data_IF_409824885236
#
_entry.id   IF_409824885236
#
_cell.length_a   1.000
_cell.length_b   1.000
_cell.length_c   1.000
_cell.angle_alpha   90.00
_cell.angle_beta   90.00
_cell.angle_gamma   90.00
#
_symmetry.space_group_name_H-M   'P 1'
#
loop_
_entity.id
_entity.type
_entity.pdbx_description
1 polymer ?
#
# COMPACT_ATOMS: atom_id res chain seq x y z
N UNK A 1 8.15 15.90 7.11
CA UNK A 1 7.02 15.48 7.14
C UNK A 1 6.02 15.00 8.60
N UNK A 2 6.73 14.22 9.24
CA UNK A 2 6.18 13.84 10.52
C UNK A 2 5.75 14.48 12.08
N UNK A 3 7.14 15.41 12.13
CA UNK A 3 7.09 16.64 12.81
C UNK A 3 5.32 17.49 12.99
N UNK A 4 5.06 18.08 11.34
CA UNK A 4 4.23 18.57 11.20
C UNK A 4 2.38 17.84 11.17
N UNK A 5 3.01 16.71 10.75
CA UNK A 5 1.56 15.53 11.48
C UNK A 5 1.71 15.83 12.68
N UNK A 6 2.28 15.66 13.89
CA UNK A 6 2.15 15.36 15.46
C UNK A 6 2.32 17.02 15.58
N UNK A 7 2.17 17.72 15.17
CA UNK A 7 1.83 19.25 15.60
C UNK A 7 0.66 19.45 15.09
N UNK A 8 -0.30 19.39 14.36
CA UNK A 8 -1.49 19.15 13.52
C UNK A 8 -2.38 18.10 14.66
N UNK A 9 -1.57 16.49 14.75
CA UNK A 9 -2.70 16.46 15.72
C UNK A 9 -2.71 16.82 17.03
N UNK A 10 -1.89 17.49 17.47
CA UNK A 10 -1.76 18.58 18.80
C UNK A 10 -2.80 19.05 19.01
N UNK A 11 -2.77 20.24 17.90
CA UNK A 11 -3.63 21.28 17.55
C UNK A 11 -4.92 20.80 17.63
N UNK A 12 -5.47 19.62 16.77
CA UNK A 12 -6.86 18.85 16.97
C UNK A 12 -7.03 18.40 18.41
N UNK A 13 -5.93 17.57 18.84
CA UNK A 13 -6.63 17.37 20.07
C UNK A 13 -6.88 18.51 21.42
N UNK A 14 -6.11 19.61 20.83
CA UNK A 14 -6.38 20.34 21.88
C UNK A 14 -8.09 21.01 21.64
N UNK A 15 -8.14 21.11 20.18
CA UNK A 15 -9.40 21.77 19.47
C UNK A 15 -10.63 20.88 20.07
N UNK A 16 -10.54 19.46 20.19
CA UNK A 16 -11.09 18.54 20.84
C UNK A 16 -11.61 18.39 22.24
N UNK A 17 -10.45 18.65 22.96
CA UNK A 17 -10.82 19.23 24.39
C UNK A 17 -11.72 20.66 24.67
N UNK A 18 -11.35 21.68 24.11
CA UNK A 18 -12.22 22.92 23.68
C UNK A 18 -13.85 23.14 23.53
N UNK A 19 -13.99 21.90 22.64
CA UNK A 19 -15.04 21.18 22.37
C UNK A 19 -15.98 20.37 23.31
N UNK A 20 -15.02 19.75 23.93
CA UNK A 20 -15.66 19.15 25.05
C UNK A 20 -16.01 19.98 26.34
N UNK A 21 -15.15 20.60 26.82
CA UNK A 21 -15.54 21.34 27.92
C UNK A 21 -16.78 22.44 27.46
N UNK A 22 -17.03 22.93 25.84
CA UNK A 22 -17.91 23.62 25.68
C UNK A 22 -19.72 22.58 25.79
N UNK A 23 -19.39 21.39 25.77
CA UNK A 23 -20.30 19.86 25.58
C UNK A 23 -20.71 19.91 27.09
N UNK A 24 -19.90 19.91 28.27
CA UNK A 24 -20.32 19.69 29.34
C UNK A 24 -20.92 20.73 30.23
N UNK A 25 -20.15 21.99 29.50
CA UNK A 25 -20.89 23.13 30.05
C UNK A 25 -22.49 23.18 29.75
N UNK A 26 -22.46 22.96 28.57
CA UNK A 26 -24.41 23.50 27.72
C UNK A 26 -25.18 21.86 28.53
N UNK A 27 -24.79 21.65 28.21
CA UNK A 27 -25.32 19.97 29.51
C UNK A 27 -26.03 20.45 30.41
N UNK A 28 -24.81 21.06 31.26
CA UNK A 28 -24.84 21.43 32.81
C UNK A 28 -26.48 22.31 33.04
N UNK A 29 -25.81 23.58 32.19
CA UNK A 29 -26.96 24.59 31.80
C UNK A 29 -28.63 23.98 31.41
N UNK A 30 -29.01 23.26 30.62
CA UNK A 30 -29.62 22.69 29.98
C UNK A 30 -30.23 21.99 31.47
N UNK A 31 -29.41 21.24 32.08
CA UNK A 31 -29.94 20.24 33.15
C UNK A 31 -30.41 20.80 34.06
N UNK A 32 -29.56 22.02 34.72
CA UNK A 32 -30.09 23.19 35.73
C UNK A 32 -31.36 23.34 35.20
N UNK A 33 -31.53 24.09 33.88
CA UNK A 33 -32.94 24.74 33.40
C UNK A 33 -34.08 24.47 33.51
N UNK A 34 -33.98 22.95 33.11
CA UNK A 34 -34.95 21.29 33.16
C UNK A 34 -35.70 21.44 34.32
N UNK A 35 -34.46 21.23 35.61
CA UNK A 35 -34.71 21.46 36.64
C UNK A 35 -35.58 22.41 37.65
N UNK A 36 -35.10 23.90 37.30
CA UNK A 36 -35.69 24.98 37.42
C UNK A 36 -37.05 24.98 36.84
N UNK A 37 -37.04 24.26 35.81
CA UNK A 37 -38.61 24.36 34.98
C UNK A 37 -39.50 23.12 35.78
N UNK A 38 -39.13 22.28 35.87
CA UNK A 38 -39.25 20.80 36.48
C UNK A 38 -40.32 21.45 38.04
N UNK A 39 -39.56 21.94 38.83
CA UNK A 39 -39.71 22.44 40.17
C UNK A 39 -41.14 23.78 40.23
N UNK A 40 -40.78 24.53 39.28
CA UNK A 40 -42.03 25.56 38.93
C UNK A 40 -43.23 25.19 38.10
N UNK A 41 -43.02 24.41 37.15
CA UNK A 41 -44.29 22.94 37.12
C UNK A 41 -45.17 22.62 37.63
N UNK A 42 -44.67 22.45 39.19
CA UNK A 42 -45.20 21.51 40.23
C UNK A 42 -46.92 22.56 40.60
N UNK A 43 -46.61 23.42 40.52
CA UNK A 43 -48.05 24.46 41.17
C UNK A 43 -49.12 24.67 39.51
N UNK A 44 -49.47 24.04 39.48
CA UNK A 44 -50.85 23.91 37.66
C UNK A 44 -51.42 25.79 37.58
N UNK A 45 -51.48 26.22 36.74
CA UNK A 45 -52.01 26.99 36.86
C UNK A 45 -53.41 27.99 37.46
N UNK A 46 -54.26 26.86 37.97
CA UNK A 46 -54.79 27.10 38.21
C UNK A 46 -55.17 26.67 39.80
N UNK A 47 -53.75 26.31 40.41
CA UNK A 47 -53.36 26.11 41.64
C UNK A 47 -53.07 27.54 41.85
N UNK A 48 -51.92 28.39 41.25
CA UNK A 48 -51.68 29.66 41.11
C UNK A 48 -52.65 30.69 41.12
N UNK A 49 -53.94 30.46 40.61
CA UNK A 49 -55.23 31.38 40.36
C UNK A 49 -55.77 31.14 41.68
N UNK A 50 -55.47 29.94 42.48
CA UNK A 50 -55.92 30.05 43.61
C UNK A 50 -55.75 30.22 45.10
N UNK A 51 -54.31 30.86 44.57
CA UNK A 51 -53.25 31.64 45.78
C UNK A 51 -53.40 32.81 45.71
N UNK A 52 -53.54 33.63 46.41
CA UNK A 52 -53.17 34.72 46.83
C UNK A 52 -52.11 35.81 45.71
N UNK A 53 -51.88 35.41 44.43
CA UNK A 53 -51.33 35.90 43.13
C UNK A 53 -52.07 36.66 42.43
N UNK A 54 -51.37 38.37 42.65
CA UNK A 54 -52.06 38.90 41.45
C UNK A 54 -51.82 38.46 40.04
N UNK A 55 -53.08 38.96 39.29
CA UNK A 55 -52.99 38.40 37.59
C UNK A 55 -51.70 39.10 37.32
N UNK A 56 -51.09 39.81 37.48
CA UNK A 56 -49.71 40.41 36.92
C UNK A 56 -48.86 39.09 37.03
N UNK A 57 -48.60 38.69 38.07
CA UNK A 57 -47.33 38.20 38.74
C UNK A 57 -48.03 36.41 38.31
N UNK A 58 -49.23 36.37 37.59
CA UNK A 58 -49.55 34.73 37.15
C UNK A 58 -48.82 35.03 35.40
N UNK A 59 -49.54 36.88 34.89
CA UNK A 59 -48.72 36.49 33.65
C UNK A 59 -47.31 36.64 33.21
N UNK A 60 -46.08 37.43 34.54
CA UNK A 60 -45.12 37.36 34.43
C UNK A 60 -44.42 35.99 34.51
N UNK A 61 -44.84 34.84 35.35
CA UNK A 61 -44.53 33.55 35.53
C UNK A 61 -45.01 32.86 34.47
N UNK A 62 -45.99 33.03 33.57
CA UNK A 62 -46.07 32.65 32.18
C UNK A 62 -44.99 33.00 31.44
N UNK A 63 -44.61 34.52 30.55
CA UNK A 63 -43.53 35.25 30.02
C UNK A 63 -42.48 34.29 30.44
N UNK A 64 -41.83 34.24 31.79
CA UNK A 64 -41.03 33.81 32.12
C UNK A 64 -41.30 31.96 31.84
N UNK A 65 -41.82 31.29 31.73
CA UNK A 65 -42.04 29.87 31.04
C UNK A 65 -41.62 29.96 30.14
N UNK A 66 -42.26 31.02 29.07
CA UNK A 66 -41.85 31.18 27.54
C UNK A 66 -40.22 31.48 27.40
N UNK A 67 -40.26 32.20 27.78
CA UNK A 67 -38.34 32.82 27.68
C UNK A 67 -37.06 31.51 28.20
N UNK A 68 -38.14 30.78 29.33
CA UNK A 68 -36.99 29.27 29.72
C UNK A 68 -37.16 28.54 28.15
N UNK A 69 -38.35 27.68 28.10
CA UNK A 69 -38.51 27.22 26.63
C UNK A 69 -37.85 27.68 25.31
N UNK A 70 -37.56 28.88 25.33
CA UNK A 70 -36.71 29.58 24.31
C UNK A 70 -34.84 29.00 24.55
N UNK A 71 -34.70 29.33 25.52
CA UNK A 71 -33.60 29.51 26.03
C UNK A 71 -33.06 28.11 26.22
N UNK A 72 -33.66 26.78 25.93
CA UNK A 72 -33.70 25.45 26.70
C UNK A 72 -33.77 25.04 24.90
N UNK A 73 -34.40 25.31 23.87
CA UNK A 73 -34.13 25.27 22.71
C UNK A 73 -32.49 25.44 21.90
N UNK A 74 -32.26 27.17 22.31
CA UNK A 74 -31.21 27.33 21.66
C UNK A 74 -30.04 26.68 22.43
N UNK A 75 -29.86 26.33 23.87
CA UNK A 75 -28.85 25.25 24.26
C UNK A 75 -29.13 24.32 23.62
N UNK A 76 -29.88 23.20 23.24
CA UNK A 76 -29.77 22.62 22.78
C UNK A 76 -29.61 22.09 21.05
N UNK A 77 -29.53 23.41 20.48
CA UNK A 77 -28.90 23.82 19.01
C UNK A 77 -27.94 23.62 19.23
N UNK A 78 -27.21 24.67 20.04
CA UNK A 78 -25.64 25.03 20.75
C UNK A 78 -24.73 23.51 20.73
N UNK A 79 -25.49 22.73 21.34
CA UNK A 79 -25.42 21.66 21.34
C UNK A 79 -24.87 20.57 20.67
N UNK A 80 -25.88 20.43 19.85
CA UNK A 80 -26.12 19.55 18.45
C UNK A 80 -24.61 20.32 17.32
N UNK A 81 -24.84 21.23 17.37
CA UNK A 81 -23.53 21.90 16.45
C UNK A 81 -22.20 21.93 17.17
N UNK A 82 -22.19 22.06 18.42
CA UNK A 82 -20.95 21.57 19.02
C UNK A 82 -20.66 20.28 19.04
N UNK A 83 -21.50 18.74 19.02
CA UNK A 83 -21.59 17.33 18.86
C UNK A 83 -20.99 16.98 16.89
N UNK A 84 -21.36 17.71 16.82
CA UNK A 84 -21.17 17.74 14.99
C UNK A 84 -19.99 18.02 14.66
N UNK A 85 -19.14 19.16 15.24
CA UNK A 85 -17.66 20.11 15.35
C UNK A 85 -17.02 19.00 15.93
N UNK A 86 -17.20 17.97 16.93
CA UNK A 86 -16.30 16.97 17.77
C UNK A 86 -16.68 15.84 17.29
N UNK A 87 -17.32 15.28 16.50
CA UNK A 87 -17.61 14.02 15.53
C UNK A 87 -16.50 14.57 14.39
N UNK A 88 -17.06 15.67 13.50
CA UNK A 88 -15.69 15.66 12.97
C UNK A 88 -14.28 15.98 12.95
N UNK A 89 -13.79 16.86 14.33
CA UNK A 89 -12.37 17.34 14.71
C UNK A 89 -12.01 15.62 15.08
N UNK A 90 -12.74 14.23 15.48
CA UNK A 90 -12.32 13.47 16.11
C UNK A 90 -11.87 12.45 15.22
N UNK A 91 -12.88 12.52 13.44
CA UNK A 91 -12.48 11.42 12.43
C UNK A 91 -11.38 12.15 11.96
N UNK A 92 -11.00 13.68 11.53
CA UNK A 92 -10.09 13.94 11.13
C UNK A 92 -8.78 13.64 12.01
N UNK A 93 -8.69 14.10 13.52
CA UNK A 93 -7.90 13.35 14.39
C UNK A 93 -7.17 11.77 13.77
N UNK A 94 -8.25 11.25 14.00
CA UNK A 94 -8.00 9.69 13.77
C UNK A 94 -7.46 9.60 11.63
N UNK A 95 -7.88 10.82 11.20
CA UNK A 95 -7.08 10.09 9.59
C UNK A 95 -5.04 10.61 9.59
N UNK A 96 -5.08 12.00 10.34
CA UNK A 96 -4.02 12.06 10.34
C UNK A 96 -3.23 11.09 11.45
N UNK A 97 -3.83 10.50 12.42
CA UNK A 97 -3.14 9.65 13.28
C UNK A 97 -2.52 8.34 12.52
N UNK A 98 -3.95 8.10 11.16
CA UNK A 98 -3.31 7.21 10.29
C UNK A 98 -1.75 7.36 9.40
N UNK A 99 -2.29 8.26 8.94
CA UNK A 99 -1.05 8.97 7.93
C UNK A 99 -0.48 9.04 8.83
N UNK A 100 -0.02 9.42 10.05
CA UNK A 100 1.59 9.74 10.69
C UNK A 100 1.77 8.00 10.57
N UNK A 101 0.86 6.91 11.29
CA UNK A 101 1.66 5.37 11.36
C UNK A 101 2.10 5.12 9.82
N UNK A 102 1.55 5.32 8.72
CA UNK A 102 1.90 5.09 7.67
C UNK A 102 3.47 5.29 7.12
N UNK A 103 3.32 6.96 7.05
CA UNK A 103 4.41 7.41 7.02
C UNK A 103 5.77 7.33 8.08
N UNK A 104 5.64 6.81 9.45
CA UNK A 104 6.37 6.09 10.65
C UNK A 104 7.40 4.74 9.63
N UNK A 105 6.46 3.96 9.37
CA UNK A 105 6.60 2.28 8.40
C UNK A 105 7.43 2.81 7.26
N UNK A 106 6.81 4.06 7.03
CA UNK A 106 7.96 3.91 5.07
C UNK A 106 9.15 4.53 5.39
N UNK A 107 9.29 5.60 6.68
CA UNK A 107 10.71 5.83 6.68
C UNK A 107 11.71 5.05 7.23
N UNK A 108 10.90 3.98 8.38
CA UNK A 108 11.55 2.50 8.62
C UNK A 108 12.17 1.61 7.39
N UNK A 109 10.90 1.79 6.70
CA UNK A 109 11.36 0.32 5.15
C UNK A 109 12.57 1.68 4.43
N UNK A 110 12.63 2.75 4.30
CA UNK A 110 13.64 3.59 3.66
C UNK A 110 15.04 3.46 4.09
N UNK A 111 15.04 3.78 5.95
CA UNK A 111 16.51 3.50 6.14
C UNK A 111 16.90 1.53 6.34
N UNK A 112 15.76 0.64 6.65
CA UNK A 112 16.23 -0.42 6.04
C UNK A 112 17.03 -0.85 4.70
N UNK A 113 16.05 0.11 3.65
CA UNK A 113 16.94 0.31 2.28
C UNK A 113 18.30 0.49 2.34
N UNK A 114 18.36 1.64 2.61
CA UNK A 114 19.82 2.33 2.85
C UNK A 114 20.58 1.72 3.59
N UNK A 115 20.53 0.84 4.59
CA UNK A 115 21.71 0.50 5.50
C UNK A 115 21.96 -0.75 4.22
N UNK A 116 20.78 -1.82 3.51
CA UNK A 116 21.30 -2.77 2.72
C UNK A 116 22.32 -2.19 1.69
N UNK A 117 21.40 -1.03 0.47
CA UNK A 117 22.53 -0.21 -0.10
C UNK A 117 23.91 -0.31 -0.10
N UNK A 118 24.01 0.53 1.85
CA UNK A 118 25.15 0.83 1.77
C UNK A 118 26.34 -0.18 2.27
N UNK A 119 26.03 -1.71 3.02
CA UNK A 119 26.64 -2.31 3.09
C UNK A 119 27.11 -3.24 1.37
N UNK A 120 26.00 -3.36 0.81
CA UNK A 120 25.77 -3.62 -1.02
C UNK A 120 27.08 -3.20 -1.95
N UNK A 121 27.25 -1.73 -1.32
CA UNK A 121 28.11 -0.70 -2.00
C UNK A 121 29.80 -1.27 -1.21
N UNK A 122 29.89 -1.11 -0.31
CA UNK A 122 31.18 -1.35 0.74
C UNK A 122 31.48 -2.78 0.31
N UNK A 123 30.43 -4.33 0.20
CA UNK A 123 31.54 -5.32 -0.03
C UNK A 123 31.91 -5.50 -1.56
N UNK A 124 30.79 -4.91 -2.58
CA UNK A 124 31.77 -4.44 -3.67
C UNK A 124 32.74 -3.70 -3.86
N UNK A 125 33.02 -2.25 -2.71
CA UNK A 125 34.35 -1.42 -2.92
C UNK A 125 35.48 -2.71 -2.39
N UNK A 126 35.10 -3.55 -1.72
CA UNK A 126 36.10 -4.22 -0.94
C UNK A 126 36.67 -5.43 -1.95
N UNK A 127 35.59 -5.95 -2.28
CA UNK A 127 35.71 -7.25 -3.77
C UNK A 127 36.90 -6.49 -4.27
N UNK A 128 36.36 -4.96 -5.34
CA UNK A 128 36.91 -4.83 -6.16
C UNK A 128 38.24 -3.84 -5.67
N UNK A 129 38.39 -3.82 -4.82
CA UNK A 129 39.61 -3.10 -4.00
C UNK A 129 40.08 -1.89 -4.63
N UNK A 130 39.02 -0.82 -5.23
CA UNK A 130 39.00 0.09 -6.01
C UNK A 130 39.49 0.29 -7.34
N UNK A 131 39.60 -0.59 -7.54
CA UNK A 131 40.11 -1.05 -9.17
C UNK A 131 39.24 -1.81 -9.91
N UNK A 132 39.09 -0.93 -11.14
CA UNK A 132 38.46 -0.76 -12.39
C UNK A 132 38.62 -2.29 -12.83
N UNK A 133 39.61 -2.97 -13.03
CA UNK A 133 39.63 -4.20 -13.84
C UNK A 133 39.14 -5.11 -13.35
N UNK A 134 39.33 -5.39 -11.60
CA UNK A 134 38.24 -6.86 -10.97
C UNK A 134 37.13 -6.08 -11.12
N UNK A 135 36.29 -4.80 -11.19
CA UNK A 135 35.30 -4.96 -11.41
C UNK A 135 34.85 -5.58 -12.53
N UNK A 136 35.35 -5.12 -13.88
CA UNK A 136 35.27 -5.47 -15.34
C UNK A 136 35.03 -6.93 -14.73
N UNK A 137 36.13 -7.46 -14.41
CA UNK A 137 36.32 -9.05 -14.09
C UNK A 137 34.71 -9.83 -13.44
N UNK A 138 34.46 -8.93 -11.92
CA UNK A 138 33.54 -9.38 -11.77
C UNK A 138 31.86 -9.37 -12.56
N UNK A 139 31.60 -8.36 -13.51
CA UNK A 139 30.68 -8.32 -14.11
C UNK A 139 30.60 -8.76 -15.23
N UNK A 140 31.80 -9.60 -15.79
CA UNK A 140 31.98 -10.72 -16.97
C UNK A 140 31.76 -11.88 -15.99
N UNK A 141 31.96 -12.45 -15.14
CA UNK A 141 31.87 -13.76 -14.58
C UNK A 141 30.35 -13.67 -14.33
N UNK A 142 29.34 -12.40 -13.79
CA UNK A 142 27.97 -12.41 -13.46
C UNK A 142 27.41 -12.39 -14.36
N UNK A 143 27.96 -11.58 -15.75
CA UNK A 143 26.90 -11.85 -17.08
C UNK A 143 27.30 -13.50 -17.87
N UNK A 144 28.11 -14.26 -17.98
CA UNK A 144 28.34 -15.42 -18.15
C UNK A 144 27.16 -16.46 -17.39
N UNK A 145 27.74 -16.31 -15.97
CA UNK A 145 26.84 -17.02 -14.95
C UNK A 145 24.88 -16.59 -15.87
N UNK A 146 24.63 -15.29 -15.60
CA UNK A 146 23.34 -15.13 -15.86
C UNK A 146 22.95 -15.82 -17.35
N UNK A 147 23.80 -16.17 -18.71
CA UNK A 147 23.73 -16.33 -19.82
C UNK A 147 23.24 -17.99 -19.53
N UNK A 148 24.33 -19.15 -18.85
CA UNK A 148 24.34 -20.09 -18.54
C UNK A 148 22.93 -20.24 -17.71
N UNK A 149 22.17 -19.64 -17.00
CA UNK A 149 21.14 -19.83 -15.97
C UNK A 149 19.62 -19.25 -17.22
N UNK A 150 19.91 -18.25 -18.26
CA UNK A 150 18.89 -18.15 -18.94
C UNK A 150 18.73 -19.02 -19.86
N UNK A 151 19.71 -19.78 -20.33
CA UNK A 151 20.03 -21.24 -21.45
C UNK A 151 19.15 -22.52 -21.15
N UNK A 152 20.02 -22.93 -19.50
CA UNK A 152 19.21 -23.85 -18.74
C UNK A 152 17.41 -23.32 -18.51
N UNK A 153 17.22 -22.29 -17.96
CA UNK A 153 15.81 -21.87 -17.66
C UNK A 153 15.05 -21.63 -18.92
N UNK A 154 15.06 -21.45 -20.17
CA UNK A 154 14.88 -21.33 -21.34
C UNK A 154 14.10 -22.97 -21.83
N UNK A 155 15.39 -23.90 -22.14
CA UNK A 155 15.42 -25.04 -22.35
C UNK A 155 14.70 -25.56 -21.43
N UNK A 156 14.93 -26.13 -20.15
CA UNK A 156 13.34 -26.27 -19.09
C UNK A 156 12.05 -25.79 -19.29
N UNK A 157 11.81 -24.66 -19.61
CA UNK A 157 10.39 -23.72 -20.36
C UNK A 157 9.71 -24.31 -21.04
N UNK A 158 10.88 -24.47 -22.71
CA UNK A 158 10.56 -25.18 -23.56
C UNK A 158 10.34 -26.31 -23.67
N UNK A 159 10.03 -27.52 -22.30
CA UNK A 159 9.62 -28.60 -22.16
C UNK A 159 8.67 -28.64 -21.84
N UNK A 160 8.05 -27.42 -20.87
CA UNK A 160 7.10 -27.66 -20.33
C UNK A 160 5.82 -27.24 -21.35
N UNK A 161 5.09 -28.37 -21.52
CA UNK A 161 4.28 -28.66 -22.49
C UNK A 161 2.59 -28.64 -21.66
N UNK A 162 2.35 -27.37 -21.13
CA UNK A 162 1.36 -26.87 -20.51
C UNK A 162 0.04 -26.58 -21.19
N UNK A 163 -0.79 -27.35 -21.50
CA UNK A 163 -2.19 -26.47 -22.17
C UNK A 163 -2.81 -25.42 -21.32
N UNK A 164 -3.09 -24.23 -21.96
CA UNK A 164 -3.48 -23.19 -21.41
C UNK A 164 -4.90 -22.54 -22.29
N UNK A 165 -6.01 -22.84 -21.20
CA UNK A 165 -7.14 -22.85 -22.08
C UNK A 165 -7.08 -21.01 -22.25
N UNK A 166 -7.09 -20.32 -23.43
CA UNK A 166 -7.70 -19.03 -23.57
C UNK A 166 -8.37 -18.46 -22.94
N UNK A 167 -9.41 -18.86 -22.29
CA UNK A 167 -10.85 -18.51 -21.74
C UNK A 167 -10.71 -18.53 -20.46
N UNK A 168 -9.60 -19.02 -19.79
CA UNK A 168 -9.29 -18.59 -18.32
C UNK A 168 -8.65 -17.39 -18.01
N UNK A 169 -8.37 -16.48 -18.89
CA UNK A 169 -8.10 -15.39 -18.44
C UNK A 169 -8.60 -14.42 -19.46
N UNK A 170 -8.73 -13.03 -18.89
CA UNK A 170 -9.54 -11.87 -19.54
C UNK A 170 -8.69 -11.67 -21.06
N UNK A 171 -9.76 -11.33 -22.21
CA UNK A 171 -8.76 -11.06 -23.38
C UNK A 171 -8.14 -9.97 -22.91
N UNK A 172 -7.34 -9.60 -23.75
CA UNK A 172 -6.64 -8.41 -23.50
C UNK A 172 -7.39 -7.10 -23.54
N UNK A 173 -6.78 -5.73 -22.81
CA UNK A 173 -7.91 -4.72 -22.64
C UNK A 173 -6.67 -3.86 -21.58
N UNK A 174 -7.31 -2.64 -21.83
CA UNK A 174 -6.40 -1.75 -20.74
C UNK A 174 -7.50 -1.25 -19.66
N UNK A 175 -6.97 -1.31 -18.27
CA UNK A 175 -7.07 -1.00 -17.17
C UNK A 175 -7.69 -2.21 -16.74
N UNK A 176 -7.56 -3.48 -17.01
CA UNK A 176 -7.49 -4.88 -16.14
C UNK A 176 -6.32 -4.87 -15.13
N UNK A 177 -5.22 -4.43 -15.17
CA UNK A 177 -4.31 -4.31 -14.56
C UNK A 177 -4.08 -2.85 -14.15
N UNK A 178 -4.31 -2.59 -12.42
CA UNK A 178 -3.39 -1.12 -12.02
C UNK A 178 -2.07 -0.61 -12.92
N UNK A 179 -1.46 0.21 -12.98
CA UNK A 179 -0.20 0.19 -12.67
C UNK A 179 0.28 0.27 -11.14
N UNK A 180 1.82 -0.52 -11.16
CA UNK A 180 2.43 -1.01 -10.23
C UNK A 180 3.07 0.21 -9.78
N UNK A 181 3.62 1.26 -10.41
CA UNK A 181 4.00 2.65 -10.01
C UNK A 181 3.36 3.91 -10.12
N UNK A 182 3.47 4.90 -9.26
CA UNK A 182 2.84 5.75 -8.99
C UNK A 182 2.87 7.05 -10.76
N UNK A 183 4.40 7.23 -11.03
CA UNK A 183 5.15 7.56 -12.50
C UNK A 183 5.70 6.21 -13.05
N UNK A 184 4.88 6.17 -14.41
CA UNK A 184 5.35 5.18 -15.12
C UNK A 184 6.00 5.92 -16.64
N UNK A 185 7.40 4.99 -16.46
CA UNK A 185 8.16 5.32 -17.46
C UNK A 185 8.56 3.84 -18.27
N UNK A 186 8.73 3.21 -19.10
CA UNK A 186 8.90 1.84 -19.73
C UNK A 186 10.22 2.28 -20.59
N UNK A 187 11.07 1.39 -19.72
CA UNK A 187 12.60 1.37 -20.20
C UNK A 187 12.87 -0.01 -21.37
N UNK A 188 12.34 -0.80 -21.12
CA UNK A 188 11.80 -2.18 -22.01
C UNK A 188 10.98 -2.50 -21.99
N UNK A 189 10.11 -2.58 -23.30
CA UNK A 189 8.82 -3.94 -23.49
C UNK A 189 8.93 -5.17 -23.61
N UNK A 190 7.79 -5.83 -23.71
CA UNK A 190 8.22 -6.85 -23.56
C UNK A 190 8.21 -7.67 -25.05
N UNK A 191 9.06 -8.62 -25.20
CA UNK A 191 9.17 -9.37 -26.30
C UNK A 191 10.09 -8.77 -27.15
N UNK A 192 10.00 -9.52 -28.45
CA UNK A 192 11.28 -9.53 -28.87
C UNK A 192 11.31 -7.68 -29.41
N UNK A 193 12.84 -7.57 -29.04
CA UNK A 193 12.98 -5.57 -29.42
C UNK A 193 14.41 -5.71 -29.83
N UNK A 194 15.13 -4.93 -29.83
CA UNK A 194 16.71 -4.70 -30.46
C UNK A 194 17.52 -5.18 -29.31
N UNK A 195 17.03 -4.29 -28.29
CA UNK A 195 17.57 -4.58 -26.21
C UNK A 195 17.13 -6.06 -26.16
N UNK A 196 16.79 -6.55 -26.44
CA UNK A 196 15.93 -7.87 -25.76
C UNK A 196 17.08 -8.81 -26.91
N UNK A 197 16.99 -8.80 -27.91
CA UNK A 197 18.22 -9.39 -28.67
C UNK A 197 19.74 -9.70 -28.36
N UNK A 198 20.01 -8.42 -27.87
CA UNK A 198 21.69 -8.27 -27.08
C UNK A 198 21.58 -8.86 -25.63
N UNK A 199 20.75 -8.81 -24.90
CA UNK A 199 20.35 -8.77 -23.62
C UNK A 199 20.25 -10.37 -23.05
N UNK A 200 19.50 -11.05 -24.12
CA UNK A 200 18.48 -12.34 -23.55
C UNK A 200 19.02 -13.01 -24.36
N UNK A 201 19.64 -14.07 -23.68
CA UNK A 201 19.46 -15.58 -24.51
C UNK A 201 18.40 -15.74 -25.39
N UNK A 202 17.09 -16.34 -25.00
CA UNK A 202 15.96 -16.48 -25.96
C UNK A 202 16.09 -15.53 -27.35
N UNK A 203 16.75 -14.12 -26.89
CA UNK A 203 16.40 -12.93 -27.62
C UNK A 203 15.11 -12.44 -27.55
N UNK A 204 14.12 -12.68 -26.05
CA UNK A 204 12.63 -12.36 -26.10
C UNK A 204 12.94 -11.63 -24.57
N UNK A 205 12.33 -10.41 -24.39
CA UNK A 205 11.79 -9.97 -22.90
C UNK A 205 10.78 -10.62 -22.21
N UNK A 206 10.70 -11.17 -21.21
CA UNK A 206 9.15 -11.91 -20.61
C UNK A 206 8.96 -11.27 -19.84
N UNK A 207 8.64 -9.87 -19.94
CA UNK A 207 7.98 -9.09 -18.80
C UNK A 207 8.28 -7.27 -19.83
N UNK A 208 7.90 -6.60 -18.69
CA UNK A 208 8.12 -5.07 -18.86
C UNK A 208 8.77 -5.21 -18.19
N UNK A 209 9.92 -3.78 -18.49
CA UNK A 209 10.26 -2.73 -17.15
C UNK A 209 10.22 -1.62 -17.10
N UNK A 210 10.23 -1.16 -16.04
CA UNK A 210 9.56 0.47 -15.66
C UNK A 210 11.19 0.91 -14.93
N UNK A 211 11.32 2.14 -15.26
CA UNK A 211 12.09 2.75 -14.80
C UNK A 211 11.53 3.14 -13.20
N UNK A 212 12.59 2.97 -11.98
CA UNK A 212 12.14 3.34 -10.73
C UNK A 212 13.59 3.03 -9.83
N UNK A 213 13.77 3.91 -9.34
CA UNK A 213 14.74 4.24 -8.90
C UNK A 213 15.00 3.17 -7.06
N UNK A 214 15.78 2.99 -6.72
CA UNK A 214 16.08 1.80 -5.14
C UNK A 214 14.72 2.67 -4.51
N UNK A 215 14.59 1.98 -3.47
CA UNK A 215 12.80 2.17 -2.95
C UNK A 215 11.98 2.99 -3.45
N UNK A 216 11.55 3.01 -4.43
CA UNK A 216 10.40 3.35 -4.81
C UNK A 216 9.25 2.58 -4.71
N UNK A 217 7.91 2.79 -4.28
CA UNK A 217 6.89 2.22 -3.70
C UNK A 217 6.47 1.41 -4.59
N UNK A 218 6.17 0.12 -4.37
CA UNK A 218 5.79 -0.87 -5.86
C UNK A 218 4.31 -1.41 -5.10
N UNK A 219 3.26 -1.41 -5.87
CA UNK A 219 2.23 -1.77 -5.61
C UNK A 219 1.43 -3.18 -6.56
N UNK A 220 0.45 -3.52 -5.84
CA UNK A 220 0.09 -4.46 -6.51
C UNK A 220 -0.98 -4.46 -7.07
N UNK A 221 -0.66 -4.86 -9.00
CA UNK A 221 -1.61 -4.09 -10.15
C UNK A 221 -2.84 -5.18 -9.73
N UNK A 222 -3.15 -5.79 -9.13
CA UNK A 222 -4.70 -6.70 -9.01
C UNK A 222 -4.91 -6.83 -7.75
N UNK A 223 -5.85 -7.28 -7.13
CA UNK A 223 -6.58 -8.28 -5.64
C UNK A 223 -5.87 -9.74 -5.90
N UNK A 224 -5.52 -10.35 -5.36
CA UNK A 224 -5.23 -11.56 -5.44
C UNK A 224 -4.41 -12.06 -4.03
N UNK A 225 -4.01 -13.47 -4.36
CA UNK A 225 -3.38 -13.59 -2.92
C UNK A 225 -1.92 -13.99 -3.63
N UNK A 226 -0.79 -13.64 -2.49
CA UNK A 226 0.42 -13.43 -2.88
C UNK A 226 1.24 -15.62 -3.01
N UNK A 227 1.24 -16.05 -4.23
CA UNK A 227 1.69 -17.60 -4.61
C UNK A 227 2.85 -17.84 -4.00
N UNK A 228 3.95 -16.98 -3.79
CA UNK A 228 5.12 -17.13 -3.42
C UNK A 228 6.02 -15.90 -3.69
N UNK A 229 6.98 -16.10 -2.50
CA UNK A 229 8.27 -14.95 -2.72
C UNK A 229 9.36 -15.50 -2.73
N UNK A 230 10.54 -14.95 -3.07
CA UNK A 230 11.64 -15.22 -2.90
C UNK A 230 12.57 -14.26 -3.47
N UNK A 231 14.17 -15.02 -3.14
CA UNK A 231 15.25 -14.01 -3.76
C UNK A 231 16.06 -14.94 -4.25
N UNK A 232 16.64 -14.83 -5.30
CA UNK A 232 17.41 -15.86 -6.42
C UNK A 232 18.98 -15.66 -5.43
N UNK A 233 19.69 -14.01 -5.47
CA UNK A 233 20.68 -13.78 -4.69
C UNK A 233 21.04 -14.55 -3.22
N UNK A 234 20.25 -15.26 -2.64
CA UNK A 234 20.54 -16.37 -1.78
C UNK A 234 21.64 -17.20 -1.78
N UNK A 235 21.54 -17.56 -3.72
CA UNK A 235 22.52 -18.46 -4.00
C UNK A 235 23.25 -17.92 -5.12
N UNK A 236 24.64 -17.92 -4.79
CA UNK A 236 25.98 -17.47 -5.65
C UNK A 236 25.87 -17.95 -7.20
N UNK A 237 25.85 -17.08 -8.33
CA UNK A 237 25.58 -17.36 -9.05
C UNK A 237 24.16 -17.49 -10.02
N UNK A 238 23.32 -17.78 -8.86
CA UNK A 238 21.91 -17.56 -9.38
C UNK A 238 21.22 -16.25 -9.83
N UNK A 239 21.55 -15.57 -11.33
CA UNK A 239 21.56 -13.80 -11.44
C UNK A 239 20.41 -14.01 -12.10
N UNK A 240 19.53 -14.06 -11.15
CA UNK A 240 17.79 -13.55 -12.35
C UNK A 240 16.77 -12.55 -11.60
N UNK A 241 16.00 -13.31 -11.09
CA UNK A 241 15.01 -12.15 -10.63
C UNK A 241 15.14 -11.57 -9.41
N UNK A 242 16.24 -11.44 -8.75
CA UNK A 242 16.72 -10.95 -7.19
C UNK A 242 15.76 -11.54 -6.14
N UNK A 243 15.40 -10.34 -5.47
CA UNK A 243 13.86 -10.65 -4.58
C UNK A 243 12.96 -10.37 -5.36
N UNK A 244 11.70 -10.88 -5.36
CA UNK A 244 10.38 -11.36 -6.34
C UNK A 244 9.20 -11.67 -5.33
N UNK A 245 8.39 -11.25 -6.13
CA UNK A 245 6.79 -11.55 -5.87
C UNK A 245 6.35 -12.18 -6.46
N UNK A 246 5.26 -13.32 -6.12
CA UNK A 246 4.08 -14.11 -7.25
C UNK A 246 2.81 -13.53 -7.21
N UNK A 247 2.00 -12.84 -7.56
CA UNK A 247 0.33 -12.81 -7.02
C UNK A 247 -0.31 -13.70 -8.25
N UNK A 248 -0.89 -14.68 -8.08
CA UNK A 248 -2.16 -15.03 -8.46
C UNK A 248 -3.72 -14.37 -8.55
N UNK A 249 -4.43 -13.53 -9.35
CA UNK A 249 -5.51 -13.17 -9.55
C UNK A 249 -6.56 -13.77 -9.85
N UNK A 250 -7.73 -13.80 -8.80
CA UNK A 250 -9.03 -14.55 -9.51
C UNK A 250 -9.63 -14.46 -10.78
N UNK A 251 -9.13 -14.03 -11.52
CA UNK A 251 -9.05 -13.61 -12.92
C UNK A 251 -8.54 -14.46 -13.76
N UNK A 252 -7.84 -15.18 -13.49
CA UNK A 252 -6.77 -16.07 -14.05
C UNK A 252 -5.57 -15.53 -15.10
N UNK A 253 -4.98 -14.26 -14.16
CA UNK A 253 -3.58 -13.81 -14.68
C UNK A 253 -3.14 -13.53 -13.29
N UNK A 254 -1.37 -14.06 -13.37
CA UNK A 254 -0.75 -14.06 -12.53
C UNK A 254 0.65 -12.71 -12.58
N UNK A 255 0.92 -12.05 -11.60
CA UNK A 255 1.83 -11.10 -11.64
C UNK A 255 2.81 -11.24 -10.79
N UNK A 256 3.84 -11.06 -11.81
CA UNK A 256 5.75 -11.38 -10.82
C UNK A 256 5.83 -9.90 -10.77
N UNK A 257 6.63 -9.36 -9.71
CA UNK A 257 7.18 -7.96 -9.41
C UNK A 257 8.86 -8.59 -9.39
N UNK A 258 10.00 -8.18 -9.82
CA UNK A 258 11.11 -8.59 -9.44
C UNK A 258 12.03 -7.68 -9.64
N UNK A 259 13.24 -7.43 -8.73
CA UNK A 259 14.73 -6.47 -8.84
C UNK A 259 14.28 -6.18 -7.56
N UNK A 260 13.52 -6.09 -6.49
CA UNK A 260 13.03 -5.63 -4.97
C UNK A 260 14.01 -5.66 -4.51
N UNK A 261 14.38 -4.15 -3.44
CA UNK A 261 15.38 -4.22 -2.28
C UNK A 261 14.67 -4.60 -1.54
N UNK A 262 13.16 -4.81 -1.05
CA UNK A 262 12.29 -5.15 0.06
C UNK A 262 11.03 -5.63 -0.52
N UNK A 263 11.08 -6.74 -0.15
CA UNK A 263 9.23 -7.10 -0.13
C UNK A 263 9.02 -7.01 1.38
N UNK A 264 7.47 -6.71 1.02
CA UNK A 264 6.87 -6.32 2.67
C UNK A 264 5.20 -7.23 2.86
N UNK A 265 5.09 -8.01 1.67
CA UNK A 265 3.99 -9.20 0.94
C UNK A 265 5.07 -10.44 1.86
N UNK A 266 3.91 -11.33 2.30
CA UNK A 266 4.17 -12.87 2.77
C UNK A 266 3.79 -13.95 2.16
N UNK A 267 3.89 -14.91 1.77
CA UNK A 267 3.10 -16.09 0.87
C UNK A 267 2.26 -16.31 1.55
N UNK A 268 1.14 -16.86 0.54
CA UNK A 268 -0.51 -16.68 1.08
C UNK A 268 -1.18 -15.85 1.74
N UNK A 269 -0.56 -14.21 1.81
CA UNK A 269 -1.28 -12.89 2.57
C UNK A 269 -2.24 -12.99 0.92
N UNK A 270 -3.75 -12.46 1.50
CA UNK A 270 -4.52 -11.37 0.42
C UNK A 270 -3.95 -10.46 0.39
N UNK A 271 -3.32 -10.05 -0.59
CA UNK A 271 -3.72 -8.02 -1.68
C UNK A 271 -4.89 -8.02 -1.84
N UNK A 272 -5.12 -6.42 -1.63
CA UNK A 272 -5.67 -5.46 -2.58
C UNK A 272 -4.86 -4.73 -3.13
N UNK A 273 -6.23 -4.42 -4.36
CA UNK A 273 -5.47 -3.18 -5.50
C UNK A 273 -4.98 -2.32 -5.28
N UNK A 274 -3.34 -2.03 -5.67
CA UNK A 274 -2.84 -0.67 -5.26
C UNK A 274 -2.57 -1.07 -3.81
N UNK A 275 -2.10 -2.06 -3.15
CA UNK A 275 -1.46 -2.66 -1.99
C UNK A 275 -0.25 -2.39 -2.08
N UNK A 276 0.57 -1.73 -1.68
CA UNK A 276 2.36 -1.92 -0.94
C UNK A 276 2.69 -3.16 -1.24
N UNK A 277 3.33 -3.81 -1.84
CA UNK A 277 3.75 -5.33 -1.81
C UNK A 277 5.39 -5.38 -1.80
N UNK A 278 5.80 -4.12 -1.90
CA UNK A 278 7.48 -3.85 -1.40
C UNK A 278 8.05 -2.38 -1.82
N UNK A 279 8.91 -2.37 -2.15
CA UNK A 279 10.40 -1.37 -2.89
C UNK A 279 11.11 -2.11 -4.31
N UNK A 280 11.33 -1.29 -5.24
CA UNK A 280 11.78 -1.19 -6.25
C UNK A 280 13.46 -1.10 -6.01
N UNK A 281 14.22 -1.95 -6.68
CA UNK A 281 15.49 -2.10 -6.12
C UNK A 281 16.71 -2.62 -7.47
N UNK A 282 17.39 -3.47 -7.07
CA UNK A 282 18.81 -3.62 -8.26
C UNK A 282 19.08 -4.92 -7.78
N UNK A 283 18.16 -5.83 -6.98
CA UNK A 283 18.88 -7.23 -7.00
C UNK A 283 18.57 -8.17 -7.98
N UNK A 284 19.15 -9.47 -8.15
CA UNK A 284 19.23 -9.94 -9.56
C UNK A 284 20.39 -9.64 -10.00
N UNK A 285 20.26 -10.14 -11.49
CA UNK A 285 20.79 -9.36 -12.26
C UNK A 285 20.50 -8.15 -13.55
N UNK A 286 20.29 -7.16 -12.81
CA UNK A 286 19.64 -5.90 -12.99
C UNK A 286 21.20 -4.52 -13.49
N UNK A 287 21.05 -3.92 -14.77
CA UNK A 287 21.91 -3.16 -15.23
C UNK A 287 21.70 -1.78 -14.57
N UNK A 288 20.67 -1.59 -13.52
CA UNK A 288 20.49 -0.36 -13.51
C UNK A 288 19.37 -0.52 -12.16
N UNK A 289 18.55 0.60 -11.38
CA UNK A 289 17.70 0.28 -10.47
C UNK A 289 16.31 0.07 -11.83
N UNK A 290 15.55 -0.75 -11.26
CA UNK A 290 14.13 -0.49 -12.76
C UNK A 290 12.94 -1.78 -11.74
N UNK A 291 12.00 -1.76 -12.50
CA UNK A 291 10.91 -2.66 -11.54
C UNK A 291 10.79 -3.06 -12.85
N UNK A 292 10.76 -4.73 -12.78
CA UNK A 292 10.73 -6.10 -13.91
C UNK A 292 9.30 -6.56 -13.80
N UNK A 293 8.07 -6.58 -14.33
CA UNK A 293 7.01 -6.69 -14.28
C UNK A 293 6.63 -8.16 -15.41
N UNK A 294 5.86 -9.45 -15.17
CA UNK A 294 5.97 -10.27 -15.89
C UNK A 294 4.19 -10.59 -15.60
N UNK A 295 3.52 -10.38 -16.22
CA UNK A 295 2.23 -11.35 -16.45
C UNK A 295 2.37 -12.45 -17.13
N UNK A 296 1.20 -13.51 -16.52
CA UNK A 296 1.38 -15.13 -17.24
C UNK A 296 -0.57 -15.21 -16.99
N UNK A 297 -0.71 -16.06 -18.05
CA UNK A 297 -1.54 -16.64 -17.46
C UNK A 297 -1.27 -18.31 -16.38
N UNK A 298 -2.45 -17.79 -15.24
CA UNK A 298 -2.17 -18.28 -13.90
C UNK A 298 -2.18 -19.63 -14.48
N UNK A 299 -2.40 -20.86 -14.89
CA UNK A 299 -2.42 -22.20 -15.36
C UNK A 299 -0.91 -22.31 -16.16
N UNK A 300 -0.31 -21.75 -16.41
CA UNK A 300 0.61 -21.83 -16.88
C UNK A 300 2.39 -21.65 -16.43
N UNK A 301 1.92 -21.23 -14.94
CA UNK A 301 3.22 -20.75 -14.17
C UNK A 301 2.95 -21.28 -12.66
N UNK A 302 4.11 -21.67 -12.42
CA UNK A 302 3.87 -22.26 -10.97
C UNK A 302 5.53 -21.98 -10.60
N UNK A 303 5.33 -22.08 -9.17
CA UNK A 303 7.02 -21.67 -8.29
C UNK A 303 7.32 -23.39 -8.01
N UNK A 304 8.72 -23.21 -8.66
CA UNK A 304 9.34 -24.66 -8.26
C UNK A 304 10.86 -24.10 -7.94
N UNK A 305 11.34 -25.51 -7.60
CA UNK A 305 12.75 -25.61 -7.20
C UNK A 305 13.35 -25.97 -8.11
N UNK A 306 14.03 -25.23 -8.57
CA UNK A 306 15.06 -25.14 -10.20
C UNK A 306 16.25 -26.24 -9.76
N UNK A 307 16.05 -27.94 -9.38
CA UNK A 307 16.74 -28.38 -8.89
C UNK A 307 18.09 -29.26 -9.85
N UNK A 308 17.47 -28.92 -11.40
CA UNK A 308 18.54 -29.40 -12.76
C UNK A 308 19.61 -28.56 -12.84
N UNK A 309 19.23 -26.89 -12.51
CA UNK A 309 19.85 -25.87 -12.48
C UNK A 309 21.54 -26.10 -11.67
N UNK A 310 22.28 -25.28 -12.41
CA UNK A 310 23.78 -25.99 -11.57
C UNK A 310 24.05 -24.59 -10.59
N UNK A 311 23.33 -23.56 -10.92
CA UNK A 311 23.78 -22.49 -10.04
C UNK A 311 22.65 -21.95 -9.16
N UNK A 312 21.35 -22.58 -9.58
CA UNK A 312 19.85 -22.56 -9.06
C UNK A 312 19.25 -23.15 -8.23
N UNK A 313 20.26 -24.28 -8.12
CA UNK A 313 19.54 -25.61 -7.79
C UNK A 313 18.63 -26.05 -6.52
N UNK A 314 19.14 -24.59 -5.86
CA UNK A 314 18.18 -24.69 -4.13
C UNK A 314 17.25 -23.40 -3.97
N UNK A 315 17.20 -22.79 -5.12
CA UNK A 315 16.41 -21.56 -4.80
C UNK A 315 14.79 -21.74 -5.74
N UNK A 316 13.78 -21.30 -5.37
CA UNK A 316 12.46 -21.65 -5.86
C UNK A 316 12.23 -20.43 -6.95
N UNK A 317 11.99 -20.34 -7.70
CA UNK A 317 11.85 -19.33 -8.91
C UNK A 317 10.40 -20.14 -9.62
N UNK A 318 9.77 -18.37 -10.11
CA UNK A 318 8.51 -18.42 -11.08
C UNK A 318 9.01 -19.09 -12.19
N UNK A 319 8.72 -20.53 -12.67
CA UNK A 319 8.88 -21.17 -14.13
C UNK A 319 7.80 -21.19 -15.05
N UNK A 320 7.65 -21.06 -15.88
CA UNK A 320 6.39 -20.92 -17.58
C UNK A 320 6.65 -21.90 -18.53
N UNK A 321 5.42 -22.33 -18.51
CA UNK A 321 5.37 -23.05 -20.27
C UNK A 321 5.70 -21.27 -21.08
N UNK A 322 6.41 -21.05 -22.44
CA UNK A 322 6.32 -20.27 -23.02
C UNK A 322 5.24 -19.62 -23.78
N UNK A 323 3.96 -19.99 -24.00
CA UNK A 323 3.54 -19.73 -24.05
C UNK A 323 2.02 -19.28 -22.80
N UNK A 324 2.70 -18.71 -21.74
CA UNK A 324 1.95 -18.45 -20.68
C UNK A 324 2.30 -17.25 -20.18
N UNK A 325 3.22 -16.54 -21.14
CA UNK A 325 3.78 -15.10 -20.89
C UNK A 325 2.78 -14.27 -21.94
N UNK A 326 2.45 -13.28 -20.93
CA UNK A 326 1.42 -12.56 -21.87
C UNK A 326 2.11 -11.28 -21.87
N UNK A 327 1.67 -10.39 -22.58
CA UNK A 327 2.43 -8.67 -23.04
C UNK A 327 1.79 -8.02 -21.71
N UNK A 328 2.87 -7.61 -20.72
CA UNK A 328 1.54 -6.82 -19.57
C UNK A 328 1.08 -5.47 -19.93
N UNK A 329 1.70 -4.75 -21.17
CA UNK A 329 1.23 -3.64 -21.56
C UNK A 329 -0.39 -4.26 -22.23
N UNK A 330 -0.77 -4.95 -22.73
CA UNK A 330 -2.09 -5.12 -23.13
C UNK A 330 -2.74 -5.25 -22.13
N UNK A 331 -2.05 -5.16 -20.98
CA UNK A 331 -3.41 -5.46 -19.49
C UNK A 331 -3.78 -3.81 -19.10
N UNK A 332 -2.68 -3.35 -18.78
CA UNK A 332 -2.69 -2.08 -17.84
C UNK A 332 -3.08 -0.65 -18.57
#
# INVERSE_FOLDING_TARGET
MSKKTNLTIENLNGEIGDIEEKIAFNVQVISKTLNDINQKDAETLIESFLTDKSLADVFDEYQSAGQFQQKVREQSKELEIYKDELSDKKSNTEKEKKKLLSLKMELGDQNQILVINKKEKNNLLAATKNKETEYKKILAERQTEKERFERELFYFESQLKRAIDPNSFPASGKGILFWPLDNIFITQPFGKTIDSKRLYVSGTHNGVDFRASRGTLVKAALSGVVAGIGNTDEQRGCYSYGKWILIKHPNGLSTLYAHLDLIKASAGQSIATGEIIGYSGQTGYSTGPHLHVTVYASQGVEIQKFSSSINCKNVSIPVASINAYLDPLLYF
#
